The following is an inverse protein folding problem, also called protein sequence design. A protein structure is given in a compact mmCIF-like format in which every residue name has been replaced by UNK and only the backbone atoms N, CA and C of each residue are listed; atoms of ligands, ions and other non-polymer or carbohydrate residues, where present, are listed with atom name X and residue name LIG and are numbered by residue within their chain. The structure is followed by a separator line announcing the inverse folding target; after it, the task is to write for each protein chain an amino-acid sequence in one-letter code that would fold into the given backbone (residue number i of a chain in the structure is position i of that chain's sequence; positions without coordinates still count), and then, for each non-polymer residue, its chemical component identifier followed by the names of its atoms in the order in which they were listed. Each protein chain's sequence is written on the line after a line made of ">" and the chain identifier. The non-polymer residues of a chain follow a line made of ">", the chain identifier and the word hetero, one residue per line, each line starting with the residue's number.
data_IF_525904315023
#
_entry.id   IF_525904315023
#
_cell.length_a   1.000
_cell.length_b   1.000
_cell.length_c   1.000
_cell.angle_alpha   90.00
_cell.angle_beta   90.00
_cell.angle_gamma   90.00
#
_symmetry.space_group_name_H-M   'P 1'
#
loop_
_entity.id
_entity.type
_entity.pdbx_description
1 polymer ?
#
# COMPACT_ATOMS: atom_id res chain seq x y z
N UNK A 1 -15.71 -27.38 15.85
CA UNK A 1 -16.03 -26.22 14.65
C UNK A 1 -15.34 -24.83 15.45
N UNK A 2 -13.70 -24.75 14.85
CA UNK A 2 -13.52 -23.63 15.77
C UNK A 2 -14.20 -22.34 15.23
N UNK A 3 -14.34 -21.30 16.25
CA UNK A 3 -15.17 -20.27 16.39
C UNK A 3 -14.46 -19.14 15.71
N UNK A 4 -14.97 -18.33 14.60
CA UNK A 4 -14.37 -17.34 14.00
C UNK A 4 -14.39 -15.95 14.64
N UNK A 5 -12.77 -15.93 15.44
CA UNK A 5 -12.68 -14.71 16.06
C UNK A 5 -11.92 -13.42 15.30
N UNK A 6 -12.57 -12.30 15.03
CA UNK A 6 -12.04 -11.01 14.53
C UNK A 6 -11.38 -10.63 15.92
N UNK A 7 -11.14 -11.02 16.69
CA UNK A 7 -10.36 -10.39 17.97
C UNK A 7 -8.68 -10.80 18.04
N UNK A 8 -8.60 -11.81 17.51
CA UNK A 8 -7.21 -12.44 17.43
C UNK A 8 -6.47 -12.08 16.23
N UNK A 9 -5.68 -10.77 16.91
CA UNK A 9 -5.53 -9.98 15.77
C UNK A 9 -3.40 -10.65 15.54
N UNK A 10 -2.98 -11.92 16.67
CA UNK A 10 -2.27 -12.71 16.22
C UNK A 10 -1.46 -13.50 14.83
N UNK A 11 -3.02 -13.78 14.68
CA UNK A 11 -3.87 -14.97 13.36
C UNK A 11 -3.73 -13.69 11.93
N UNK A 12 -4.69 -12.60 11.98
CA UNK A 12 -4.93 -11.55 11.40
C UNK A 12 -3.42 -10.90 10.61
N UNK A 13 -2.53 -10.91 11.96
CA UNK A 13 -1.20 -10.13 11.15
C UNK A 13 0.10 -11.14 11.11
N UNK A 14 -0.04 -12.50 11.21
CA UNK A 14 0.93 -13.02 11.62
C UNK A 14 1.84 -13.39 10.01
N UNK A 15 1.26 -12.87 8.95
CA UNK A 15 2.49 -12.40 8.03
C UNK A 15 3.34 -11.25 7.74
N UNK A 16 3.14 -10.41 9.29
CA UNK A 16 3.92 -9.12 9.44
C UNK A 16 4.60 -9.18 10.28
N UNK A 17 5.87 -9.02 10.23
CA UNK A 17 7.09 -8.82 11.28
C UNK A 17 6.78 -7.24 12.11
N UNK A 18 6.58 -7.25 13.92
CA UNK A 18 7.11 -6.27 14.71
C UNK A 18 7.61 -5.50 14.09
N UNK A 19 8.41 -4.86 13.37
CA UNK A 19 8.97 -3.85 12.96
C UNK A 19 7.77 -2.75 11.74
N UNK A 20 6.88 -3.42 10.52
CA UNK A 20 6.09 -3.53 10.24
C UNK A 20 5.17 -3.03 10.46
N UNK A 21 4.85 -3.65 11.35
CA UNK A 21 3.59 -3.09 12.45
C UNK A 21 3.71 -2.33 13.42
N UNK A 22 5.01 -2.14 13.87
CA UNK A 22 5.14 -0.77 14.63
C UNK A 22 4.99 0.57 13.43
N UNK A 23 5.43 -0.01 12.58
CA UNK A 23 5.43 1.20 11.09
C UNK A 23 3.76 1.66 11.11
N UNK A 24 3.58 0.59 10.50
CA UNK A 24 1.94 0.89 10.44
C UNK A 24 1.14 1.34 11.13
N UNK A 25 1.16 1.28 13.11
CA UNK A 25 0.64 1.73 13.75
C UNK A 25 1.50 3.40 13.84
N UNK A 26 2.65 3.47 13.48
CA UNK A 26 2.82 4.84 13.46
C UNK A 26 2.02 5.87 12.38
N UNK A 27 1.98 5.16 11.24
CA UNK A 27 1.62 5.57 10.04
C UNK A 27 0.00 6.13 10.47
N UNK A 28 -0.63 5.03 11.06
CA UNK A 28 -2.03 5.16 11.43
C UNK A 28 -2.11 6.07 12.46
N UNK A 29 -1.46 6.08 13.40
CA UNK A 29 -1.21 7.07 14.39
C UNK A 29 -1.04 8.64 14.13
N UNK A 30 -0.96 8.88 12.86
CA UNK A 30 -0.47 10.33 12.62
C UNK A 30 -1.44 10.71 11.96
N UNK A 31 -2.48 9.93 11.45
CA UNK A 31 -3.77 10.47 11.09
C UNK A 31 -4.96 11.13 11.84
N UNK A 32 -4.28 10.98 13.67
CA UNK A 32 -5.04 11.39 14.40
C UNK A 32 -4.77 13.70 14.65
N UNK A 33 -4.16 13.28 13.55
CA UNK A 33 -3.31 14.67 13.57
C UNK A 33 -3.69 15.57 12.37
N UNK A 34 -4.38 16.45 12.52
CA UNK A 34 -5.30 17.39 11.31
C UNK A 34 -4.74 17.87 10.46
N UNK A 35 -3.57 18.57 10.63
CA UNK A 35 -2.65 19.18 10.20
C UNK A 35 -1.80 18.59 9.45
N UNK A 36 -1.85 17.06 9.42
CA UNK A 36 -0.59 16.15 8.64
C UNK A 36 -1.89 15.74 7.43
N UNK A 37 -3.07 15.41 8.20
CA UNK A 37 -3.94 15.23 6.75
C UNK A 37 -4.16 16.53 5.65
N UNK A 38 -4.56 17.60 6.42
CA UNK A 38 -4.42 18.67 5.24
C UNK A 38 -3.33 18.98 4.83
N UNK A 39 -1.98 19.66 5.43
CA UNK A 39 -0.82 19.97 4.98
C UNK A 39 0.17 18.28 4.06
N UNK A 40 0.08 17.20 4.59
CA UNK A 40 0.93 16.04 4.01
C UNK A 40 0.72 16.00 2.82
N UNK A 41 -0.09 15.39 1.86
CA UNK A 41 0.14 15.65 0.38
C UNK A 41 1.10 16.53 -0.32
N UNK A 42 0.86 18.03 0.29
CA UNK A 42 1.62 19.35 -0.17
C UNK A 42 2.88 18.64 -0.52
N UNK A 43 3.16 18.40 1.20
CA UNK A 43 4.54 17.90 1.70
C UNK A 43 5.17 17.21 1.04
N UNK A 44 4.57 16.05 0.77
CA UNK A 44 4.55 14.78 0.07
C UNK A 44 5.13 15.30 -1.53
N UNK A 45 4.77 15.69 -2.63
CA UNK A 45 4.92 16.44 -3.16
C UNK A 45 6.47 17.44 -3.31
N UNK A 46 6.41 18.11 -2.09
CA UNK A 46 7.42 18.73 -2.12
C UNK A 46 8.65 17.83 -2.03
N UNK A 47 8.58 16.51 -1.06
CA UNK A 47 9.34 15.98 -1.10
C UNK A 47 9.92 15.00 -1.86
N UNK A 48 8.86 14.13 -2.94
CA UNK A 48 9.69 13.83 -4.18
C UNK A 48 10.15 14.80 -5.00
N UNK A 49 9.68 16.29 -5.32
CA UNK A 49 10.59 17.04 -6.44
C UNK A 49 11.85 17.29 -5.50
N UNK A 50 12.19 17.28 -4.41
CA UNK A 50 13.43 17.36 -3.38
C UNK A 50 14.52 15.95 -3.35
N UNK A 51 13.55 14.98 -4.36
CA UNK A 51 14.37 13.30 -4.45
C UNK A 51 13.94 12.49 -3.71
N UNK A 52 13.34 12.63 -2.31
CA UNK A 52 12.91 11.38 -1.18
C UNK A 52 11.64 11.05 -1.86
N UNK A 53 11.66 10.44 -3.48
CA UNK A 53 10.35 9.37 -3.62
C UNK A 53 10.90 8.43 -3.22
N UNK A 54 12.22 7.51 -3.18
CA UNK A 54 12.44 6.35 -2.26
C UNK A 54 11.54 6.03 -0.63
N UNK A 55 12.55 7.41 0.11
CA UNK A 55 10.98 7.73 1.33
C UNK A 55 9.65 7.43 1.51
N UNK A 56 9.64 8.17 0.83
CA UNK A 56 7.84 7.89 0.61
C UNK A 56 7.37 6.63 -0.22
N UNK A 57 7.80 6.18 -0.78
CA UNK A 57 7.49 4.90 -1.33
C UNK A 57 7.92 4.01 0.01
N UNK A 58 9.16 3.93 0.31
CA UNK A 58 9.43 2.64 1.78
C UNK A 58 8.12 3.20 2.95
N UNK A 59 7.72 4.02 3.05
CA UNK A 59 6.49 4.33 4.24
C UNK A 59 5.85 4.09 4.04
N UNK A 60 4.53 5.35 3.05
CA UNK A 60 3.36 5.38 2.58
C UNK A 60 3.28 4.17 1.84
N UNK A 61 3.84 4.71 0.73
CA UNK A 61 3.15 3.65 -0.07
C UNK A 61 3.40 2.06 -0.09
N UNK A 62 3.87 1.57 0.30
CA UNK A 62 4.43 0.05 0.85
C UNK A 62 3.18 -0.50 1.47
N UNK A 63 2.88 0.32 2.52
CA UNK A 63 1.37 0.62 3.10
C UNK A 63 0.17 -0.19 3.13
N UNK A 64 0.08 0.48 1.48
CA UNK A 64 -1.69 0.55 0.54
C UNK A 64 -1.06 -0.02 -1.24
N UNK A 65 0.01 0.01 -1.62
CA UNK A 65 0.01 -0.09 -2.54
C UNK A 65 0.94 -2.08 -2.50
N UNK A 66 0.70 -2.67 -3.66
CA UNK A 66 1.70 -3.98 -3.73
C UNK A 66 2.92 -3.41 -4.30
N UNK A 67 2.84 -2.40 -5.62
CA UNK A 67 4.36 -2.07 -6.01
C UNK A 67 3.53 -1.40 -7.47
N UNK A 68 4.40 -0.66 -7.78
CA UNK A 68 4.20 0.53 -8.73
C UNK A 68 4.36 -0.23 -10.19
N UNK A 69 4.78 -1.54 -10.33
CA UNK A 69 4.80 -2.70 -11.41
C UNK A 69 3.94 -4.19 -10.77
N UNK A 70 3.98 -4.87 -11.30
CA UNK A 70 3.53 -6.14 -11.70
C UNK A 70 4.91 -7.00 -10.90
N UNK A 71 5.65 -6.76 -11.74
CA UNK A 71 7.27 -7.50 -11.21
C UNK A 71 7.56 -7.15 -9.71
N UNK A 72 7.21 -5.67 -9.30
CA UNK A 72 7.41 -5.40 -7.55
C UNK A 72 6.31 -5.74 -6.91
N UNK A 73 5.54 -6.32 -6.96
CA UNK A 73 4.01 -6.98 -6.42
C UNK A 73 4.39 -8.27 -5.95
N UNK A 74 5.04 -8.59 -6.53
CA UNK A 74 5.38 -10.35 -6.53
C UNK A 74 5.96 -10.63 -5.02
N UNK A 75 6.58 -9.70 -4.76
CA UNK A 75 7.21 -9.82 -3.16
C UNK A 75 6.23 -9.61 -2.37
N UNK A 76 5.09 -9.14 -2.22
CA UNK A 76 4.17 -8.55 -1.69
C UNK A 76 3.13 -10.20 -1.76
N UNK A 77 3.08 -11.31 -3.25
CA UNK A 77 2.26 -11.78 -3.45
C UNK A 77 2.92 -12.92 -2.72
N UNK A 78 4.24 -13.08 -2.82
CA UNK A 78 4.80 -14.33 -2.16
C UNK A 78 4.92 -14.46 -0.37
N UNK A 79 5.02 -12.76 0.18
CA UNK A 79 5.15 -12.93 1.19
C UNK A 79 3.43 -13.15 1.78
N UNK A 80 2.44 -12.99 1.25
CA UNK A 80 0.99 -13.31 1.62
C UNK A 80 0.99 -14.91 1.38
N UNK A 81 1.24 -15.33 0.11
CA UNK A 81 0.87 -16.72 0.01
C UNK A 81 1.60 -17.62 0.69
N UNK A 82 2.61 -17.26 1.70
CA UNK A 82 3.84 -18.18 3.06
C UNK A 82 2.42 -18.15 4.02
N UNK A 83 1.14 -17.24 4.39
CA UNK A 83 0.40 -16.93 4.97
C UNK A 83 -0.84 -18.07 4.53
N UNK A 84 -0.88 -18.31 3.28
CA UNK A 84 -2.21 -19.42 2.91
C UNK A 84 -3.22 -17.85 2.19
N UNK A 85 -2.56 -16.80 2.48
CA UNK A 85 -3.43 -15.15 1.60
C UNK A 85 -3.13 -15.68 -0.10
N UNK A 86 -4.13 -15.46 -0.75
CA UNK A 86 -4.32 -15.52 -2.55
C UNK A 86 -4.31 -14.21 -2.31
N UNK A 87 -4.05 -13.64 -3.63
CA UNK A 87 -3.60 -12.36 -4.19
C UNK A 87 -4.27 -12.17 -5.50
N UNK A 88 -5.15 -11.30 -5.79
CA UNK A 88 -5.66 -10.24 -7.05
C UNK A 88 -5.23 -8.94 -7.18
N UNK A 89 -4.26 -8.78 -8.33
CA UNK A 89 -3.92 -7.89 -8.79
C UNK A 89 -4.92 -6.81 -9.55
N UNK A 90 -4.68 -5.47 -8.44
CA UNK A 90 -5.65 -4.49 -9.59
C UNK A 90 -5.12 -2.91 -9.69
N UNK A 91 -5.04 -2.94 -10.62
CA UNK A 91 -4.35 -1.38 -11.07
C UNK A 91 -4.92 -0.26 -11.14
N UNK A 92 -5.17 0.62 -10.48
CA UNK A 92 -6.00 1.69 -10.42
C UNK A 92 -5.06 2.93 -10.57
N UNK A 93 -5.80 4.01 -11.19
CA UNK A 93 -5.33 5.15 -11.58
C UNK A 93 -6.59 6.25 -11.12
N UNK A 94 -5.79 6.84 -10.07
CA UNK A 94 -6.93 7.75 -10.03
C UNK A 94 -6.42 9.11 -10.42
N UNK A 95 -7.45 9.97 -10.38
CA UNK A 95 -7.28 11.50 -10.65
C UNK A 95 -7.07 12.07 -12.09
N UNK A 96 -6.80 10.60 -12.90
CA UNK A 96 -7.07 10.95 -14.57
C UNK A 96 -8.30 10.55 -15.22
N UNK A 97 -8.65 11.56 -16.08
CA UNK A 97 -9.87 11.72 -16.43
C UNK A 97 -9.81 11.56 -18.36
N UNK A 98 -7.89 11.08 -18.86
CA UNK A 98 -8.16 11.34 -20.19
C UNK A 98 -8.40 10.12 -20.84
N UNK A 99 -8.35 9.99 -22.17
CA UNK A 99 -8.84 8.97 -23.30
C UNK A 99 -7.86 7.74 -23.03
N UNK A 100 -6.72 8.70 -22.83
CA UNK A 100 -5.00 7.88 -23.73
C UNK A 100 -5.06 6.86 -21.85
N UNK A 101 -5.06 7.73 -20.89
CA UNK A 101 -4.80 6.83 -19.71
C UNK A 101 -5.95 5.76 -19.31
N UNK A 102 -7.13 6.30 -20.13
CA UNK A 102 -8.43 4.67 -19.93
C UNK A 102 -7.44 3.43 -20.55
N UNK A 103 -7.24 4.37 -21.70
CA UNK A 103 -6.76 2.66 -22.90
C UNK A 103 -5.26 2.45 -22.16
N UNK A 104 -4.68 3.13 -21.89
CA UNK A 104 -3.34 2.77 -21.11
C UNK A 104 -3.09 1.21 -19.86
N UNK A 105 -4.78 2.12 -19.03
CA UNK A 105 -4.73 1.12 -17.76
C UNK A 105 -5.40 -0.29 -18.35
N UNK A 106 -6.02 0.20 -19.38
CA UNK A 106 -7.24 -1.05 -20.13
C UNK A 106 -5.74 -2.03 -20.15
N UNK A 107 -4.63 -1.63 -21.24
CA UNK A 107 -3.58 -2.42 -21.42
C UNK A 107 -2.79 -3.40 -20.77
N UNK A 108 -2.55 -2.35 -19.14
CA UNK A 108 -2.13 -3.12 -18.17
C UNK A 108 -2.73 -4.11 -17.59
N UNK A 109 -4.14 -3.86 -17.55
CA UNK A 109 -5.07 -4.83 -16.74
C UNK A 109 -5.03 -5.90 -17.50
N UNK A 110 -4.55 -6.12 -18.98
CA UNK A 110 -4.91 -7.30 -19.85
C UNK A 110 -3.42 -8.08 -19.68
N UNK A 111 -2.68 -7.69 -19.43
CA UNK A 111 -1.03 -8.46 -19.11
C UNK A 111 -1.23 -9.52 -18.17
#
# INVERSE_FOLDING_TARGET
>A
MAELSFQNTSVAFAHKSDAELSKAKMLFKSFNYPALLTYGPAMAKVAVVLGLKFTIKKTIFEQFCGGETIHECNRAIVSLAKSGIGTILDYSVEGEESESTFEFTAAEILK
#
